data_IF_415743773095
#
_entry.id   IF_415743773095
#
_cell.length_a   1.000
_cell.length_b   1.000
_cell.length_c   1.000
_cell.angle_alpha   90.00
_cell.angle_beta   90.00
_cell.angle_gamma   90.00
#
_symmetry.space_group_name_H-M   'P 1'
#
loop_
_entity.id
_entity.type
_entity.pdbx_description
1 polymer ?
#
# COMPACT_ATOMS: atom_id res chain seq x y z
N UNK A 1 9.04 -11.20 10.08
CA UNK A 1 7.78 -11.00 10.28
C UNK A 1 6.96 -9.58 9.94
N UNK A 2 6.22 -9.52 9.07
CA UNK A 2 5.35 -8.35 9.06
C UNK A 2 4.84 -7.30 10.19
N UNK A 3 5.40 -6.73 11.34
CA UNK A 3 4.98 -5.69 12.14
C UNK A 3 3.94 -4.61 11.83
N UNK A 4 2.90 -4.59 12.57
CA UNK A 4 1.22 -3.68 12.61
C UNK A 4 1.93 -2.77 13.78
N UNK A 5 2.15 -1.80 13.92
CA UNK A 5 1.66 -0.76 15.16
C UNK A 5 0.95 0.07 14.41
N UNK A 6 -0.58 0.48 15.64
CA UNK A 6 -1.64 1.20 15.55
C UNK A 6 -1.15 2.18 16.42
N UNK A 7 -0.93 3.49 16.11
CA UNK A 7 -1.49 4.47 17.60
C UNK A 7 -1.58 5.50 17.28
N UNK A 8 -2.56 6.89 17.87
CA UNK A 8 -3.09 8.13 17.70
C UNK A 8 -3.58 8.54 18.96
N UNK A 9 -3.70 9.82 18.35
CA UNK A 9 -4.04 11.15 19.40
C UNK A 9 -5.53 11.54 19.30
N UNK A 10 -6.12 12.64 19.50
CA UNK A 10 -7.20 13.50 19.45
C UNK A 10 -7.31 13.78 18.20
N UNK A 11 -6.07 14.26 17.09
CA UNK A 11 -6.30 14.50 15.85
C UNK A 11 -6.13 13.76 14.96
N UNK A 12 -4.97 12.83 15.43
CA UNK A 12 -4.24 12.01 14.15
C UNK A 12 -4.61 10.50 14.06
N UNK A 13 -4.65 9.51 13.57
CA UNK A 13 -4.13 7.92 13.37
C UNK A 13 -2.55 7.99 12.93
N UNK A 14 -2.08 7.31 13.60
CA UNK A 14 -0.81 6.63 12.55
C UNK A 14 -0.64 5.30 13.03
N UNK A 15 -0.27 4.71 11.55
CA UNK A 15 -0.63 2.84 11.14
C UNK A 15 1.37 3.21 10.53
N UNK A 16 1.94 1.94 11.49
CA UNK A 16 3.01 1.95 11.21
C UNK A 16 3.23 0.24 10.92
N UNK A 17 3.86 -0.06 9.65
CA UNK A 17 3.82 -1.41 8.83
C UNK A 17 5.29 -1.18 8.69
N UNK A 18 5.95 -2.40 9.45
CA UNK A 18 7.62 -2.30 9.62
C UNK A 18 7.85 -4.36 8.93
N UNK A 19 8.64 -4.16 8.10
CA UNK A 19 9.12 -5.62 7.75
C UNK A 19 10.55 -5.44 7.87
N UNK A 20 11.11 -6.66 7.33
CA UNK A 20 12.60 -7.08 7.49
C UNK A 20 13.12 -7.91 6.24
N UNK A 21 12.51 -7.08 4.71
CA UNK A 21 12.59 -7.54 3.51
C UNK A 21 13.79 -7.09 3.16
N UNK A 22 14.96 -6.83 3.91
CA UNK A 22 15.97 -6.47 3.02
C UNK A 22 16.02 -5.10 2.87
N UNK A 23 15.31 -4.35 3.47
CA UNK A 23 15.01 -2.67 2.56
C UNK A 23 14.81 -1.95 1.46
N UNK A 24 15.22 -0.99 0.82
CA UNK A 24 15.24 -0.16 -0.57
C UNK A 24 16.47 0.52 -0.41
N UNK A 25 17.51 0.06 -1.66
CA UNK A 25 18.65 0.58 -1.68
C UNK A 25 18.50 2.02 -1.96
N UNK A 26 19.62 2.70 -1.31
CA UNK A 26 19.85 4.34 -1.63
C UNK A 26 19.41 5.12 -2.46
N UNK A 27 20.20 4.51 -3.77
CA UNK A 27 19.88 4.59 -5.45
C UNK A 27 18.54 4.57 -5.72
N UNK A 28 17.78 4.25 -5.24
CA UNK A 28 16.11 3.29 -5.81
C UNK A 28 15.50 4.31 -4.48
N UNK A 29 15.68 5.11 -3.90
CA UNK A 29 14.67 5.58 -2.91
C UNK A 29 14.10 6.60 -3.22
N UNK A 30 14.31 7.90 -4.83
CA UNK A 30 14.38 8.95 -5.06
C UNK A 30 13.27 7.99 -6.20
N UNK A 31 12.99 6.89 -6.71
CA UNK A 31 12.41 6.36 -7.87
C UNK A 31 10.75 5.96 -7.29
N UNK A 32 11.03 5.56 -5.88
CA UNK A 32 10.04 4.85 -5.40
C UNK A 32 8.24 4.94 -5.34
N UNK A 33 8.64 6.58 -5.08
CA UNK A 33 7.70 7.35 -5.39
C UNK A 33 7.34 7.70 -7.03
N UNK A 34 7.97 7.23 -7.92
CA UNK A 34 7.80 7.40 -9.39
C UNK A 34 6.67 6.51 -9.75
N UNK A 35 5.48 6.97 -10.26
CA UNK A 35 4.60 6.06 -10.88
C UNK A 35 4.93 5.31 -12.61
N UNK A 36 4.87 4.10 -12.23
CA UNK A 36 5.24 2.67 -13.96
C UNK A 36 6.90 2.33 -12.84
N UNK A 37 7.22 2.90 -11.70
CA UNK A 37 8.64 2.63 -11.63
C UNK A 37 8.96 1.06 -10.49
N UNK A 38 9.50 0.00 -10.79
CA UNK A 38 9.04 -1.22 -10.12
C UNK A 38 10.12 -2.01 -10.08
N UNK A 39 10.99 -2.65 -9.45
CA UNK A 39 12.29 -3.51 -9.11
C UNK A 39 12.15 -4.71 -9.54
N UNK A 40 10.54 -5.23 -9.96
CA UNK A 40 9.89 -6.54 -10.10
C UNK A 40 10.52 -6.95 -11.84
N UNK A 41 10.45 -8.23 -12.20
CA UNK A 41 11.27 -8.78 -13.76
C UNK A 41 9.92 -7.92 -14.56
N UNK A 42 10.64 -7.45 -15.73
CA UNK A 42 9.56 -7.38 -16.53
C UNK A 42 8.54 -8.63 -17.06
N UNK A 43 7.31 -8.85 -17.40
CA UNK A 43 6.40 -9.92 -17.90
C UNK A 43 6.11 -10.04 -19.37
N UNK A 44 6.36 -10.40 -19.98
CA UNK A 44 5.90 -10.40 -21.34
C UNK A 44 4.51 -10.49 -21.45
N UNK A 45 4.38 -11.70 -20.90
CA UNK A 45 2.79 -11.66 -20.75
C UNK A 45 1.41 -10.69 -20.42
N UNK A 46 0.91 -10.09 -21.61
CA UNK A 46 -0.15 -8.82 -21.56
C UNK A 46 -1.22 -9.46 -20.59
N UNK A 47 -1.45 -8.43 -19.99
CA UNK A 47 -2.35 -8.49 -18.73
C UNK A 47 -3.46 -8.71 -19.11
N UNK A 48 -4.11 -9.76 -18.92
CA UNK A 48 -5.54 -9.99 -19.38
C UNK A 48 -7.05 -9.48 -18.62
N UNK A 49 -7.93 -8.78 -18.72
CA UNK A 49 -9.10 -8.60 -17.67
C UNK A 49 -9.19 -9.36 -16.90
N UNK A 50 -9.35 -10.56 -17.53
CA UNK A 50 -9.21 -11.50 -16.26
C UNK A 50 -8.57 -12.10 -15.06
N UNK A 51 -6.83 -11.45 -14.93
CA UNK A 51 -6.29 -11.01 -14.26
C UNK A 51 -6.44 -9.77 -13.13
N UNK A 52 -6.86 -9.02 -13.83
CA UNK A 52 -7.08 -7.76 -12.84
C UNK A 52 -8.72 -8.29 -12.17
N UNK A 53 -9.58 -8.67 -13.16
CA UNK A 53 -10.89 -9.00 -12.12
C UNK A 53 -10.53 -9.84 -10.95
N UNK A 54 -9.90 -10.68 -10.18
CA UNK A 54 -9.22 -11.64 -9.62
C UNK A 54 -7.87 -11.74 -9.05
N UNK A 55 -7.52 -10.17 -8.29
CA UNK A 55 -5.86 -10.41 -7.98
C UNK A 55 -5.58 -11.21 -6.92
N UNK A 56 -6.66 -11.83 -5.81
CA UNK A 56 -6.22 -12.41 -4.30
C UNK A 56 -6.87 -13.72 -4.25
N UNK A 57 -7.17 -14.72 -5.36
CA UNK A 57 -7.59 -16.14 -5.25
C UNK A 57 -6.50 -16.59 -4.52
N UNK A 58 -6.71 -17.13 -2.92
CA UNK A 58 -5.62 -17.37 -1.92
C UNK A 58 -6.05 -19.26 -2.63
N UNK A 59 -7.01 -19.32 -2.81
CA UNK A 59 -6.85 -21.45 -3.10
C UNK A 59 -5.75 -21.73 -3.86
N UNK A 60 -5.02 -21.07 -4.78
CA UNK A 60 -4.12 -21.31 -5.63
C UNK A 60 -2.44 -21.41 -4.62
N UNK A 61 -2.51 -21.18 -4.21
CA UNK A 61 -1.33 -20.97 -2.96
C UNK A 61 -0.42 -22.05 -2.79
N UNK A 62 -1.20 -23.32 -3.01
CA UNK A 62 -0.71 -24.54 -2.67
C UNK A 62 0.14 -25.26 -3.65
N UNK A 63 -0.07 -24.80 -5.18
CA UNK A 63 0.15 -25.49 -6.61
C UNK A 63 1.86 -24.43 -6.78
N UNK A 64 1.84 -23.21 -5.93
CA UNK A 64 3.67 -23.05 -5.88
C UNK A 64 4.49 -23.17 -4.50
N UNK A 65 3.78 -23.77 -3.57
CA UNK A 65 4.34 -24.48 -2.74
C UNK A 65 5.11 -25.72 -3.42
N UNK A 66 4.40 -26.39 -3.93
CA UNK A 66 4.75 -27.40 -4.78
C UNK A 66 5.94 -27.91 -5.45
N UNK A 67 6.77 -26.83 -5.71
CA UNK A 67 8.40 -26.55 -6.22
C UNK A 67 8.53 -26.59 -7.75
N UNK A 68 7.50 -26.93 -8.42
CA UNK A 68 8.53 -26.66 -10.01
C UNK A 68 9.28 -24.95 -10.31
N UNK A 69 9.92 -25.75 -11.07
CA UNK A 69 10.98 -24.18 -11.69
C UNK A 69 10.66 -23.61 -12.56
N UNK A 70 11.11 -22.42 -12.55
CA UNK A 70 10.82 -21.70 -14.13
C UNK A 70 11.22 -22.07 -14.97
N UNK A 71 10.95 -23.04 -15.45
CA UNK A 71 11.61 -23.71 -17.08
C UNK A 71 10.62 -24.53 -17.63
N UNK A 72 9.94 -24.11 -18.82
CA UNK A 72 9.55 -24.28 -19.74
C UNK A 72 9.45 -25.50 -20.56
N UNK A 73 8.39 -26.30 -20.49
CA UNK A 73 8.75 -27.56 -21.53
C UNK A 73 7.22 -27.33 -22.29
N UNK A 74 7.47 -26.73 -23.07
CA UNK A 74 6.63 -26.99 -24.57
C UNK A 74 5.80 -28.34 -24.64
N UNK A 75 4.31 -28.29 -24.84
CA UNK A 75 3.47 -29.07 -25.77
C UNK A 75 1.81 -28.73 -25.70
N UNK A 76 1.56 -28.23 -24.72
CA UNK A 76 -0.26 -27.56 -24.63
C UNK A 76 -0.48 -25.96 -25.03
N UNK A 77 -0.85 -26.09 -25.88
CA UNK A 77 -1.41 -24.42 -25.79
C UNK A 77 -2.70 -24.18 -25.48
N UNK A 78 -3.15 -24.68 -24.56
CA UNK A 78 -4.31 -24.14 -23.63
C UNK A 78 -4.44 -24.95 -22.66
N UNK A 79 -5.03 -24.07 -21.08
CA UNK A 79 -4.78 -23.97 -20.04
C UNK A 79 -3.26 -24.69 -18.91
N UNK A 80 -2.48 -23.56 -18.89
CA UNK A 80 -1.69 -23.47 -17.39
C UNK A 80 -0.85 -21.78 -17.18
N UNK A 81 -1.13 -20.96 -18.11
CA UNK A 81 -0.51 -19.62 -18.00
C UNK A 81 -0.85 -18.42 -17.74
N UNK A 82 -1.91 -18.83 -16.80
CA UNK A 82 -2.76 -17.81 -15.90
C UNK A 82 -1.65 -16.93 -14.70
N UNK A 83 -0.66 -16.36 -15.70
CA UNK A 83 0.16 -15.44 -15.43
C UNK A 83 -0.54 -14.11 -14.49
N UNK A 84 -0.63 -14.70 -12.79
CA UNK A 84 -1.58 -14.12 -12.03
C UNK A 84 -0.81 -12.58 -11.96
N UNK A 85 -1.56 -11.68 -11.80
CA UNK A 85 -1.76 -9.91 -11.66
C UNK A 85 -0.32 -9.93 -10.43
N UNK A 86 0.71 -9.59 -10.94
CA UNK A 86 2.29 -10.08 -10.33
C UNK A 86 1.90 -8.97 -9.12
N UNK A 87 2.10 -9.49 -7.55
CA UNK A 87 1.95 -8.55 -6.39
C UNK A 87 2.91 -7.23 -6.57
N UNK A 88 3.57 -6.83 -7.50
CA UNK A 88 4.63 -6.01 -7.60
C UNK A 88 4.76 -5.79 -8.93
N UNK A 89 4.53 -5.11 -9.88
CA UNK A 89 5.04 -4.64 -11.15
C UNK A 89 4.97 -4.22 -11.86
N UNK A 90 3.73 -3.15 -11.92
CA UNK A 90 2.83 -1.84 -12.10
C UNK A 90 3.40 -0.64 -11.78
N UNK A 91 4.44 -1.30 -10.23
CA UNK A 91 4.79 0.11 -9.79
C UNK A 91 3.69 1.64 -9.42
N UNK A 92 2.57 1.40 -9.11
CA UNK A 92 1.46 2.03 -9.06
C UNK A 92 0.96 2.35 -7.55
N UNK A 93 1.46 1.48 -6.61
CA UNK A 93 0.82 0.90 -5.21
C UNK A 93 1.51 2.21 -4.40
N UNK A 94 2.83 2.59 -3.85
CA UNK A 94 3.05 3.34 -3.35
C UNK A 94 2.59 4.64 -3.69
N UNK A 95 2.83 5.57 -5.02
CA UNK A 95 1.88 6.61 -5.13
C UNK A 95 0.97 6.90 -4.91
N UNK A 96 0.21 5.79 -5.08
CA UNK A 96 -0.85 5.80 -5.37
C UNK A 96 -1.92 5.86 -4.02
N UNK A 97 -1.42 5.08 -2.85
CA UNK A 97 -1.28 4.73 -1.67
C UNK A 97 -0.94 6.68 -0.92
N UNK A 98 -0.34 7.50 -0.75
CA UNK A 98 0.20 8.49 -0.69
C UNK A 98 -1.01 9.27 -1.29
N UNK A 99 -1.32 9.20 -2.72
CA UNK A 99 -2.72 10.17 -3.01
C UNK A 99 -3.44 10.15 -2.02
N UNK A 100 -4.09 8.83 -2.06
CA UNK A 100 -4.99 8.21 -1.13
C UNK A 100 -4.80 8.97 0.46
N UNK A 101 -4.28 8.99 0.96
CA UNK A 101 -3.74 9.43 2.30
C UNK A 101 -3.72 10.65 2.58
N UNK A 102 -2.78 11.57 1.17
CA UNK A 102 -2.95 13.03 1.07
C UNK A 102 -4.30 13.43 0.29
N UNK A 103 -5.12 12.83 0.28
CA UNK A 103 -6.81 13.19 -0.21
C UNK A 103 -7.59 13.32 1.24
N UNK A 104 -7.14 11.75 2.00
CA UNK A 104 -7.55 11.99 3.32
C UNK A 104 -6.97 13.10 4.39
N UNK A 105 -6.29 14.30 4.00
CA UNK A 105 -5.83 15.61 5.03
C UNK A 105 -4.69 14.54 5.47
N UNK A 106 -3.96 13.43 5.29
CA UNK A 106 -3.15 12.94 6.05
C UNK A 106 -2.03 12.82 4.68
N UNK A 107 -0.68 11.70 5.56
CA UNK A 107 0.49 11.66 4.86
C UNK A 107 0.90 10.38 4.78
N UNK A 108 1.85 10.06 4.33
CA UNK A 108 3.18 8.50 4.45
C UNK A 108 4.34 8.84 3.97
N UNK A 109 5.15 8.16 4.93
CA UNK A 109 6.43 8.16 5.16
C UNK A 109 6.91 7.06 5.08
N UNK A 110 7.88 6.89 3.97
CA UNK A 110 8.97 5.40 4.33
C UNK A 110 10.31 5.89 4.15
N UNK A 111 10.31 5.25 5.32
CA UNK A 111 11.58 4.86 6.40
C UNK A 111 12.60 3.46 5.91
N UNK A 112 13.34 3.23 5.34
CA UNK A 112 14.15 1.87 4.98
C UNK A 112 15.49 1.95 5.65
N UNK A 113 15.87 0.75 5.79
CA UNK A 113 17.11 0.24 6.79
C UNK A 113 18.05 -0.54 5.57
N UNK A 114 18.77 0.22 4.61
CA UNK A 114 19.29 -1.08 3.35
C UNK A 114 20.54 -2.16 4.49
N UNK A 115 19.61 -3.59 3.86
CA UNK A 115 20.15 -4.76 4.10
C UNK A 115 19.01 -5.30 5.20
N UNK A 116 18.36 -4.48 6.05
CA UNK A 116 17.54 -5.22 7.11
C UNK A 116 15.98 -5.21 6.62
N UNK A 117 15.13 -3.79 6.30
CA UNK A 117 13.75 -3.84 6.25
C UNK A 117 13.28 -2.77 5.93
N UNK A 118 11.97 -2.09 5.82
CA UNK A 118 11.48 -0.94 5.40
C UNK A 118 10.24 -0.73 6.43
N UNK A 119 10.16 0.41 6.90
CA UNK A 119 8.82 0.95 7.83
C UNK A 119 8.57 1.98 7.07
N UNK A 120 7.11 1.79 7.06
CA UNK A 120 6.28 2.86 6.32
C UNK A 120 5.12 3.40 7.68
N UNK A 121 5.17 4.86 8.09
CA UNK A 121 4.04 5.38 8.54
C UNK A 121 2.85 6.07 7.42
N UNK A 122 1.53 5.87 8.20
CA UNK A 122 0.63 6.35 7.34
C UNK A 122 0.01 7.08 8.31
N UNK A 123 -0.22 8.87 8.57
CA UNK A 123 -0.54 9.47 9.22
C UNK A 123 -2.11 9.43 8.44
N UNK A 124 -3.09 9.81 9.09
CA UNK A 124 -4.73 9.86 8.64
C UNK A 124 -5.51 10.72 9.88
N UNK A 125 -6.20 11.47 9.57
CA UNK A 125 -7.18 12.71 10.00
C UNK A 125 -7.76 11.77 10.84
N UNK A 126 -8.35 11.68 12.55
CA UNK A 126 -9.13 10.76 13.02
C UNK A 126 -10.46 11.34 12.29
N UNK A 127 -11.57 10.91 11.74
CA UNK A 127 -12.80 11.29 11.53
C UNK A 127 -13.45 11.24 13.18
N UNK A 128 -14.11 12.10 13.16
CA UNK A 128 -14.62 12.53 14.60
C UNK A 128 -15.40 11.33 14.48
N UNK A 129 -15.75 11.04 15.92
CA UNK A 129 -16.91 10.36 16.52
C UNK A 129 -18.39 11.61 16.13
N UNK A 130 -19.23 10.32 15.78
CA UNK A 130 -20.66 11.71 15.70
C UNK A 130 -21.06 12.60 17.06
N UNK A 131 -20.18 12.48 17.99
CA UNK A 131 -20.63 13.15 19.12
C UNK A 131 -19.87 14.57 19.43
N UNK A 132 -18.67 14.48 18.36
CA UNK A 132 -17.58 15.41 18.81
C UNK A 132 -18.40 17.28 17.37
N UNK A 133 -19.03 16.86 16.57
CA UNK A 133 -19.88 17.15 15.48
C UNK A 133 -21.06 18.26 16.61
N UNK A 134 -21.68 18.14 17.40
CA UNK A 134 -22.48 18.91 18.35
C UNK A 134 -21.75 19.80 18.59
N UNK A 135 -20.92 19.57 19.61
CA UNK A 135 -19.90 20.17 20.60
C UNK A 135 -19.10 21.74 19.42
N UNK A 136 -18.75 21.48 18.30
CA UNK A 136 -17.75 22.26 17.45
C UNK A 136 -18.80 23.27 16.53
N UNK A 137 -20.57 22.65 16.42
CA UNK A 137 -21.51 23.66 16.13
C UNK A 137 -21.32 24.81 17.03
N UNK A 138 -21.28 24.38 18.74
CA UNK A 138 -22.04 25.01 19.57
C UNK A 138 -21.14 25.87 20.04
N UNK A 139 -19.73 25.41 19.93
CA UNK A 139 -18.56 26.68 20.31
C UNK A 139 -17.97 27.86 19.15
N UNK A 140 -18.33 27.37 17.84
CA UNK A 140 -18.51 28.57 16.89
C UNK A 140 -19.45 29.36 17.08
N UNK A 141 -20.30 29.59 17.75
CA UNK A 141 -21.96 30.03 17.67
C UNK A 141 -21.59 31.19 18.84
N UNK A 142 -20.80 31.07 20.30
CA UNK A 142 -20.11 31.63 21.14
C UNK A 142 -19.10 32.47 20.93
N UNK A 143 -17.85 32.28 20.04
CA UNK A 143 -17.15 33.53 19.87
C UNK A 143 -17.36 35.03 18.71
N UNK A 144 -18.25 34.86 18.68
CA UNK A 144 -19.34 35.65 17.85
C UNK A 144 -19.19 36.93 18.54
N UNK A 145 -19.41 36.82 19.68
CA UNK A 145 -20.62 37.71 20.66
C UNK A 145 -19.38 38.50 21.14
N UNK A 146 -18.52 39.15 21.24
CA UNK A 146 -17.46 40.38 22.00
C UNK A 146 -18.61 41.39 22.51
N UNK A 147 -19.08 41.83 23.76
CA UNK A 147 -19.38 43.02 23.54
C UNK A 147 -18.56 43.98 23.81
N UNK A 148 -19.12 44.94 22.70
CA UNK A 148 -18.07 45.99 23.03
C UNK A 148 -18.59 47.60 24.59
#
# INVERSE_FOLDING_TARGET
PVKVSVSGDENVACIRISDEGGGIPVKDLNHVWSYLYSTAPYVDTPVTRASVDNPTDVRMLDALQAGTSIGCSANDPDETLLARSPLAGLGCGLPLSRLYATYLGGTIELQTLPNYGTDVFAYLNRLGDREDLEECSMNSSRNSAKPA
#
